data_IF_809225949229
#
_entry.id   IF_809225949229
#
_cell.length_a   1.000
_cell.length_b   1.000
_cell.length_c   1.000
_cell.angle_alpha   90.00
_cell.angle_beta   90.00
_cell.angle_gamma   90.00
#
_symmetry.space_group_name_H-M   'P 1'
#
loop_
_entity.id
_entity.type
_entity.pdbx_description
1 polymer ?
#
# COMPACT_ATOMS: atom_id res chain seq x y z
N UNK A 1 30.86 -4.24 -27.20
CA UNK A 1 29.79 -4.47 -26.88
C UNK A 1 29.25 -3.75 -25.64
N UNK A 2 29.97 -3.24 -24.66
CA UNK A 2 29.56 -2.57 -23.70
C UNK A 2 29.77 -0.52 -23.91
N UNK A 3 30.44 -0.20 -24.53
CA UNK A 3 30.22 0.85 -24.84
C UNK A 3 29.00 1.16 -25.90
N UNK A 4 28.78 0.53 -26.80
CA UNK A 4 27.69 0.89 -27.37
C UNK A 4 26.15 0.90 -26.62
N UNK A 5 26.23 -0.17 -25.56
CA UNK A 5 25.22 -0.12 -24.89
C UNK A 5 25.30 1.11 -23.90
N UNK A 6 25.90 2.15 -23.32
CA UNK A 6 26.32 2.79 -22.78
C UNK A 6 26.19 4.00 -22.99
N UNK A 7 26.45 4.16 -24.39
CA UNK A 7 26.00 5.57 -25.67
C UNK A 7 24.41 5.28 -26.07
N UNK A 8 23.89 4.03 -26.11
CA UNK A 8 22.89 3.80 -26.49
C UNK A 8 21.66 4.54 -25.16
N UNK A 9 22.07 3.92 -23.86
CA UNK A 9 21.73 4.50 -22.98
C UNK A 9 21.51 6.11 -22.38
N UNK A 10 22.62 6.24 -22.56
CA UNK A 10 23.08 7.58 -22.48
C UNK A 10 22.55 8.61 -23.39
N UNK A 11 22.24 8.32 -24.73
CA UNK A 11 21.36 8.98 -25.47
C UNK A 11 19.46 8.75 -25.58
N UNK A 12 19.40 7.17 -25.10
CA UNK A 12 18.20 6.99 -24.15
C UNK A 12 17.96 8.12 -23.28
N UNK A 13 18.35 8.20 -22.31
CA UNK A 13 18.45 8.95 -20.96
C UNK A 13 18.37 10.40 -21.41
N UNK A 14 18.97 11.04 -22.11
CA UNK A 14 19.22 12.55 -23.28
C UNK A 14 18.09 13.00 -23.84
N UNK A 15 17.88 11.96 -24.27
CA UNK A 15 16.33 11.56 -25.67
C UNK A 15 15.55 12.24 -24.81
N UNK A 16 14.95 11.54 -23.76
CA UNK A 16 13.42 11.13 -22.60
C UNK A 16 14.12 12.86 -21.64
N UNK A 17 15.03 13.17 -21.26
CA UNK A 17 15.16 14.28 -20.74
C UNK A 17 14.96 15.22 -21.44
N UNK A 18 15.35 15.66 -22.63
CA UNK A 18 14.84 16.47 -23.63
C UNK A 18 13.21 16.35 -24.26
N UNK A 19 13.12 15.10 -24.46
CA UNK A 19 11.26 14.72 -25.11
C UNK A 19 10.97 15.26 -23.68
N UNK A 20 11.17 14.83 -22.18
CA UNK A 20 9.97 15.74 -20.71
C UNK A 20 10.13 17.00 -21.14
N UNK A 21 11.09 17.90 -21.52
CA UNK A 21 11.05 19.27 -21.27
C UNK A 21 10.81 19.80 -22.55
N UNK A 22 10.50 19.35 -23.67
CA UNK A 22 9.83 20.47 -24.60
C UNK A 22 8.66 19.79 -24.89
N UNK A 23 8.15 20.57 -24.60
CA UNK A 23 6.01 20.45 -25.11
C UNK A 23 6.33 19.53 -26.53
N UNK A 24 6.70 17.94 -26.76
CA UNK A 24 6.75 17.23 -27.97
C UNK A 24 5.30 17.16 -28.04
N UNK A 25 4.92 16.72 -29.44
CA UNK A 25 3.43 16.45 -30.16
C UNK A 25 3.44 15.43 -30.02
N UNK A 26 2.03 14.73 -30.27
CA UNK A 26 1.79 13.34 -30.32
C UNK A 26 2.02 12.30 -30.84
N UNK A 27 2.37 12.77 -32.33
CA UNK A 27 3.39 11.51 -32.81
C UNK A 27 4.84 11.32 -32.47
N UNK A 28 5.60 12.63 -32.27
CA UNK A 28 7.00 12.61 -31.20
C UNK A 28 6.93 11.41 -30.14
N UNK A 29 5.88 11.93 -29.56
CA UNK A 29 5.11 11.12 -28.50
C UNK A 29 5.49 9.31 -28.69
N UNK A 30 4.70 9.08 -29.85
CA UNK A 30 4.00 8.01 -30.32
C UNK A 30 5.40 6.78 -30.99
N UNK A 31 6.14 7.66 -31.33
CA UNK A 31 8.00 7.44 -32.03
C UNK A 31 8.91 6.89 -30.73
N UNK A 32 8.69 7.96 -30.00
CA UNK A 32 9.48 7.60 -28.91
C UNK A 32 8.92 6.34 -28.21
N UNK A 33 7.81 5.96 -27.70
CA UNK A 33 7.08 5.05 -27.41
C UNK A 33 7.28 3.83 -27.97
N UNK A 34 7.06 4.22 -29.29
CA UNK A 34 7.77 2.73 -30.43
C UNK A 34 9.36 2.43 -30.40
N UNK A 35 10.16 3.34 -30.08
CA UNK A 35 11.97 2.71 -29.32
C UNK A 35 11.57 2.88 -28.33
N UNK A 36 10.92 2.94 -27.27
CA UNK A 36 11.25 2.72 -26.04
C UNK A 36 10.84 1.06 -25.87
N UNK A 37 9.79 0.37 -26.41
CA UNK A 37 9.42 -0.84 -27.32
C UNK A 37 10.48 -2.05 -27.58
N UNK A 38 11.14 -0.96 -28.24
CA UNK A 38 11.89 -2.23 -29.21
C UNK A 38 13.60 -2.56 -28.36
N UNK A 39 13.60 -0.94 -27.50
CA UNK A 39 14.92 -1.47 -26.26
C UNK A 39 14.64 -2.23 -25.59
N UNK A 40 13.00 -2.28 -25.09
CA UNK A 40 12.83 -3.80 -23.96
C UNK A 40 13.10 -4.84 -24.46
N UNK A 41 11.85 -5.33 -25.77
CA UNK A 41 12.58 -6.54 -26.41
C UNK A 41 13.59 -6.71 -26.48
N UNK A 42 14.53 -5.75 -27.11
CA UNK A 42 16.24 -6.24 -27.29
C UNK A 42 16.73 -6.83 -25.71
N UNK A 43 16.20 -5.68 -25.02
CA UNK A 43 17.00 -6.19 -23.26
C UNK A 43 16.09 -7.75 -22.80
N UNK A 44 14.91 -7.93 -22.83
CA UNK A 44 14.71 -8.50 -23.02
C UNK A 44 15.27 -10.14 -23.43
N UNK A 45 15.84 -10.47 -25.30
CA UNK A 45 16.54 -10.70 -25.81
C UNK A 45 18.10 -11.34 -25.42
N UNK A 46 18.31 -9.92 -24.73
CA UNK A 46 19.30 -9.86 -24.31
C UNK A 46 19.74 -10.84 -23.04
N UNK A 47 18.60 -10.92 -21.95
CA UNK A 47 18.55 -11.23 -20.68
C UNK A 47 18.32 -13.07 -20.81
N UNK A 48 17.25 -13.46 -22.03
CA UNK A 48 17.41 -14.53 -22.43
C UNK A 48 18.54 -15.36 -23.02
N UNK A 49 18.96 -14.59 -23.62
CA UNK A 49 20.30 -15.39 -24.17
C UNK A 49 21.63 -15.56 -23.21
N UNK A 50 21.82 -13.92 -21.59
CA UNK A 50 22.84 -14.17 -20.98
C UNK A 50 22.10 -15.45 -19.81
N UNK A 51 20.66 -15.55 -19.91
CA UNK A 51 20.40 -16.63 -18.92
C UNK A 51 20.84 -17.93 -19.59
N UNK A 52 20.73 -18.09 -20.76
CA UNK A 52 21.24 -19.02 -21.36
C UNK A 52 22.44 -19.05 -21.45
N UNK A 53 23.60 -18.44 -21.40
CA UNK A 53 24.95 -18.15 -21.40
C UNK A 53 25.46 -19.13 -19.57
N UNK A 54 24.21 -18.08 -18.64
CA UNK A 54 24.39 -18.22 -17.68
C UNK A 54 24.26 -20.01 -17.33
N UNK A 55 23.16 -20.76 -17.54
CA UNK A 55 22.92 -22.51 -17.69
C UNK A 55 24.23 -22.62 -18.22
N UNK A 56 24.65 -22.24 -19.25
CA UNK A 56 26.10 -22.99 -19.83
C UNK A 56 26.87 -23.45 -18.54
N UNK A 57 27.30 -21.81 -18.08
CA UNK A 57 28.44 -21.73 -17.09
C UNK A 57 28.28 -22.13 -15.77
N UNK A 58 26.76 -22.47 -15.31
CA UNK A 58 26.42 -23.90 -14.28
C UNK A 58 26.61 -24.64 -14.38
N UNK A 59 26.06 -25.08 -15.58
CA UNK A 59 26.41 -26.60 -16.13
C UNK A 59 28.02 -27.09 -15.56
N UNK A 60 28.54 -25.97 -16.55
CA UNK A 60 30.23 -26.99 -15.76
C UNK A 60 30.85 -26.59 -14.55
N UNK A 61 29.91 -25.97 -13.86
CA UNK A 61 30.41 -25.65 -12.46
C UNK A 61 29.31 -26.86 -12.00
N UNK A 62 28.44 -27.69 -12.08
CA UNK A 62 27.75 -28.57 -11.22
C UNK A 62 27.96 -29.70 -11.63
N UNK A 63 28.50 -30.07 -12.81
CA UNK A 63 29.54 -31.08 -13.89
C UNK A 63 30.65 -31.44 -12.42
N UNK A 64 31.00 -30.59 -12.51
CA UNK A 64 32.18 -30.24 -11.62
C UNK A 64 31.69 -30.98 -10.02
N UNK A 65 30.04 -30.80 -9.34
CA UNK A 65 29.49 -31.44 -8.58
C UNK A 65 29.16 -32.79 -8.35
N UNK A 66 29.80 -33.34 -9.42
CA UNK A 66 29.02 -35.16 -9.78
C UNK A 66 27.76 -35.29 -10.00
N UNK A 67 27.36 -34.44 -10.48
CA UNK A 67 25.99 -34.72 -11.47
C UNK A 67 26.13 -35.42 -13.02
N UNK A 68 25.24 -36.48 -13.08
CA UNK A 68 25.33 -36.80 -14.75
C UNK A 68 24.99 -35.96 -15.58
N UNK A 69 25.22 -36.00 -16.87
CA UNK A 69 24.42 -35.36 -18.05
C UNK A 69 23.09 -35.47 -18.03
N UNK A 70 22.59 -36.95 -17.70
CA UNK A 70 20.65 -37.47 -17.47
C UNK A 70 19.97 -35.85 -16.49
N UNK A 71 21.12 -36.11 -14.82
CA UNK A 71 20.18 -35.33 -13.94
C UNK A 71 20.09 -33.86 -14.94
N UNK A 72 21.34 -33.02 -15.56
CA UNK A 72 21.39 -31.68 -15.92
C UNK A 72 20.37 -31.69 -17.02
N UNK A 73 20.19 -32.63 -17.81
CA UNK A 73 18.86 -32.48 -18.85
C UNK A 73 17.71 -32.61 -18.12
N UNK A 74 17.62 -32.93 -17.36
CA UNK A 74 16.38 -33.31 -16.58
C UNK A 74 16.02 -32.04 -15.91
N UNK A 75 17.00 -31.32 -15.26
CA UNK A 75 16.81 -30.47 -14.07
C UNK A 75 16.44 -28.73 -15.54
N UNK A 76 17.43 -28.94 -16.09
CA UNK A 76 16.98 -28.06 -17.58
C UNK A 76 15.25 -28.34 -18.23
N UNK A 77 15.13 -29.40 -18.61
CA UNK A 77 13.79 -29.76 -18.43
C UNK A 77 12.47 -29.17 -17.61
N UNK A 78 13.24 -29.57 -16.37
CA UNK A 78 12.03 -28.79 -15.41
C UNK A 78 11.60 -27.59 -15.57
N UNK A 79 12.92 -26.86 -15.18
CA UNK A 79 13.20 -25.45 -15.41
C UNK A 79 12.33 -25.04 -16.58
N UNK A 80 12.38 -25.66 -17.40
CA UNK A 80 11.67 -25.06 -19.03
C UNK A 80 9.97 -24.84 -18.93
N UNK A 81 9.79 -26.43 -18.36
CA UNK A 81 8.27 -26.79 -18.02
C UNK A 81 7.85 -25.80 -16.71
N UNK A 82 8.70 -25.39 -15.86
CA UNK A 82 7.85 -24.60 -14.91
C UNK A 82 8.06 -22.73 -15.33
N UNK A 83 9.18 -22.43 -15.91
CA UNK A 83 8.97 -21.12 -16.49
C UNK A 83 7.97 -20.96 -17.26
N UNK A 84 7.41 -21.95 -18.46
CA UNK A 84 6.09 -21.96 -18.96
C UNK A 84 4.97 -21.76 -18.46
N UNK A 85 5.02 -22.71 -17.11
CA UNK A 85 4.05 -22.28 -16.49
C UNK A 85 3.75 -20.66 -15.55
N UNK A 86 5.28 -20.74 -15.77
CA UNK A 86 5.02 -18.96 -14.78
C UNK A 86 4.71 -17.61 -15.79
N UNK A 87 5.16 -18.09 -17.06
CA UNK A 87 4.25 -17.23 -18.42
C UNK A 87 2.84 -17.19 -18.77
N UNK A 88 2.14 -18.62 -18.09
CA UNK A 88 1.19 -18.49 -18.41
C UNK A 88 0.60 -18.03 -17.19
N UNK A 89 1.04 -18.14 -16.40
CA UNK A 89 0.34 -17.63 -15.17
C UNK A 89 0.44 -16.27 -14.82
N UNK A 90 1.37 -15.58 -15.61
CA UNK A 90 1.18 -13.99 -15.55
C UNK A 90 0.72 -13.61 -16.69
N UNK A 91 0.19 -13.84 -17.70
CA UNK A 91 -0.49 -13.87 -19.11
C UNK A 91 -1.70 -13.66 -18.52
N UNK A 92 -2.19 -14.94 -18.05
CA UNK A 92 -3.41 -14.79 -17.27
C UNK A 92 -3.59 -13.89 -16.13
N UNK A 93 -2.66 -13.61 -15.40
CA UNK A 93 -3.34 -12.16 -14.33
C UNK A 93 -3.08 -11.01 -15.08
N UNK A 94 -2.19 -11.02 -16.09
CA UNK A 94 -2.43 -9.30 -16.73
C UNK A 94 -3.92 -9.17 -17.56
N UNK A 95 -4.05 -10.02 -17.93
CA UNK A 95 -5.77 -10.19 -18.37
C UNK A 95 -6.80 -9.60 -17.28
N UNK A 96 -6.65 -10.47 -16.51
CA UNK A 96 -7.59 -10.66 -15.15
C UNK A 96 -7.45 -9.14 -14.05
N UNK A 97 -6.51 -8.28 -14.44
CA UNK A 97 -5.98 -7.22 -13.76
C UNK A 97 -6.91 -5.99 -14.46
N UNK A 98 -7.34 -6.25 -15.77
CA UNK A 98 -8.29 -5.33 -16.48
C UNK A 98 -10.00 -5.12 -15.29
N UNK A 99 -9.89 -6.90 -15.22
CA UNK A 99 -11.46 -6.49 -14.28
C UNK A 99 -11.46 -6.72 -13.18
N UNK A 100 -10.37 -5.82 -12.15
CA UNK A 100 -9.80 -6.04 -10.95
C UNK A 100 -10.49 -4.73 -10.11
N UNK A 101 -11.89 -4.07 -10.05
CA UNK A 101 -12.60 -3.67 -9.13
C UNK A 101 -13.04 -3.73 -7.97
N UNK A 102 -12.80 -4.99 -7.36
CA UNK A 102 -12.53 -4.93 -5.88
C UNK A 102 -11.57 -5.16 -4.57
N UNK A 103 -10.45 -4.85 -5.32
CA UNK A 103 -9.17 -4.90 -4.77
C UNK A 103 -8.34 -3.88 -5.02
N UNK A 104 -8.21 -2.84 -3.52
CA UNK A 104 -7.68 -1.58 -3.49
C UNK A 104 -6.25 -1.55 -3.91
N UNK A 105 -5.66 -1.85 -4.53
CA UNK A 105 -4.26 -1.86 -5.37
C UNK A 105 -4.38 -0.95 -6.79
N UNK A 106 -3.40 0.08 -6.90
CA UNK A 106 -3.32 0.66 -7.59
C UNK A 106 -1.94 -0.40 -8.67
N UNK A 107 -2.20 -0.68 -9.94
CA UNK A 107 -1.55 -1.19 -10.91
C UNK A 107 -0.80 -0.61 -11.97
N UNK A 108 -0.93 0.98 -11.98
CA UNK A 108 -0.52 1.52 -13.22
C UNK A 108 0.81 1.85 -13.01
N UNK A 109 1.17 1.80 -14.74
CA UNK A 109 3.43 1.81 -14.48
C UNK A 109 2.99 3.21 -14.93
N UNK A 110 3.67 3.93 -13.88
CA UNK A 110 3.89 5.52 -14.35
C UNK A 110 5.32 5.72 -15.37
N UNK A 111 6.17 5.02 -14.81
CA UNK A 111 7.77 5.35 -15.75
C UNK A 111 8.74 4.29 -15.73
N UNK A 112 8.95 4.25 -16.89
CA UNK A 112 10.30 3.81 -17.26
C UNK A 112 11.12 3.55 -15.74
N UNK A 113 11.78 4.81 -15.67
CA UNK A 113 12.41 4.99 -13.90
C UNK A 113 12.24 3.87 -13.10
N UNK A 114 11.14 3.56 -12.72
CA UNK A 114 10.83 2.85 -12.06
C UNK A 114 11.22 1.24 -12.43
N UNK A 115 10.52 0.96 -13.11
CA UNK A 115 10.76 -0.30 -13.95
C UNK A 115 12.42 -1.16 -14.01
N UNK A 116 13.02 -0.11 -14.75
CA UNK A 116 14.37 0.21 -14.62
C UNK A 116 14.96 -0.13 -13.07
N UNK A 117 14.41 0.37 -12.10
CA UNK A 117 15.24 0.49 -10.81
C UNK A 117 14.56 -1.10 -10.18
N UNK A 118 12.89 -1.65 -10.70
CA UNK A 118 12.84 -2.85 -9.81
C UNK A 118 13.81 -3.91 -10.56
N UNK A 119 14.10 -4.32 -12.02
CA UNK A 119 14.87 -4.76 -13.11
C UNK A 119 15.94 -4.74 -12.22
N UNK A 120 16.94 -3.57 -11.68
CA UNK A 120 18.34 -3.42 -11.10
C UNK A 120 18.51 -4.18 -9.90
N UNK A 121 17.22 -3.99 -9.00
CA UNK A 121 17.01 -4.64 -7.42
C UNK A 121 16.67 -6.01 -7.81
N UNK A 122 16.04 -6.56 -8.75
CA UNK A 122 16.19 -8.30 -8.98
C UNK A 122 17.16 -8.24 -8.85
N UNK A 123 18.36 -8.05 -9.63
CA UNK A 123 20.03 -8.30 -10.18
C UNK A 123 20.74 -8.35 -8.77
N UNK A 124 20.47 -7.52 -7.22
CA UNK A 124 20.95 -7.18 -6.17
C UNK A 124 20.96 -8.00 -4.96
N UNK A 125 21.87 -8.58 -4.42
CA UNK A 125 22.16 -9.14 -2.80
C UNK A 125 21.03 -8.56 -2.28
N UNK A 126 20.19 -9.20 -0.98
CA UNK A 126 19.66 -8.76 -0.03
C UNK A 126 20.23 -7.56 0.56
N UNK A 127 19.23 -6.65 0.66
CA UNK A 127 19.61 -5.56 2.02
C UNK A 127 18.43 -5.46 2.69
N UNK A 128 19.43 -5.89 3.86
CA UNK A 128 18.44 -5.74 5.43
C UNK A 128 18.29 -4.85 5.98
N UNK A 129 17.68 -3.98 5.94
CA UNK A 129 17.39 -2.72 7.05
C UNK A 129 17.02 -3.44 8.15
N UNK A 130 17.80 -4.09 9.39
CA UNK A 130 17.53 -4.50 10.14
C UNK A 130 17.42 -3.31 11.42
N UNK A 131 16.63 -3.71 12.60
CA UNK A 131 17.20 -2.23 13.36
C UNK A 131 16.17 -1.11 13.40
N UNK A 132 16.36 0.11 14.36
CA UNK A 132 16.41 1.30 13.88
C UNK A 132 16.95 2.01 12.47
N UNK A 133 15.56 2.60 11.64
CA UNK A 133 16.34 2.95 10.65
C UNK A 133 17.60 4.29 10.33
N UNK A 134 17.14 5.20 11.36
CA UNK A 134 18.07 6.51 12.29
C UNK A 134 19.38 6.49 12.29
N UNK A 135 19.53 4.82 12.87
CA UNK A 135 20.58 4.90 13.59
C UNK A 135 21.52 3.51 13.11
N UNK A 136 23.06 3.49 12.98
CA UNK A 136 23.74 3.31 12.33
C UNK A 136 24.37 1.77 13.28
N UNK A 137 23.86 0.46 12.50
CA UNK A 137 24.49 -0.85 13.09
C UNK A 137 25.86 -1.12 12.75
N UNK A 138 26.00 -2.44 12.66
CA UNK A 138 27.28 -3.17 12.73
C UNK A 138 27.19 -3.91 10.75
N UNK A 139 25.58 -3.99 10.22
CA UNK A 139 25.47 -3.94 8.87
C UNK A 139 25.81 -3.25 7.59
N UNK A 140 26.66 -3.34 7.02
CA UNK A 140 27.06 -2.00 5.87
C UNK A 140 26.35 -2.19 4.78
N UNK A 141 25.55 -3.61 4.41
CA UNK A 141 24.26 -3.66 3.62
C UNK A 141 22.88 -3.45 4.13
N UNK A 142 22.95 -2.07 3.62
CA UNK A 142 21.11 -1.73 3.81
C UNK A 142 20.99 -0.36 3.34
N UNK A 143 19.83 -0.35 3.18
CA UNK A 143 18.69 1.15 1.84
C UNK A 143 18.47 2.11 3.53
N UNK A 144 18.95 2.31 4.61
CA UNK A 144 18.07 2.92 5.41
C UNK A 144 18.42 4.22 4.69
N UNK A 145 19.02 4.77 4.56
CA UNK A 145 19.45 6.11 4.02
C UNK A 145 18.12 6.73 2.93
N UNK A 146 17.63 5.57 2.24
CA UNK A 146 16.67 5.75 0.76
C UNK A 146 14.89 5.17 1.92
N UNK A 147 14.94 4.35 3.22
CA UNK A 147 14.31 4.19 4.29
C UNK A 147 13.76 5.33 4.90
N UNK A 148 14.68 6.66 4.96
CA UNK A 148 14.07 7.85 5.33
C UNK A 148 13.87 8.68 4.59
N UNK A 149 14.00 8.33 3.59
CA UNK A 149 13.45 9.41 2.29
C UNK A 149 11.94 9.08 1.95
N UNK A 150 12.10 7.70 2.38
CA UNK A 150 10.16 7.29 1.82
C UNK A 150 9.58 7.88 3.02
N UNK A 151 9.81 7.37 4.21
CA UNK A 151 9.81 7.92 5.22
C UNK A 151 8.98 9.51 5.45
N UNK A 152 10.39 10.13 5.01
CA UNK A 152 10.16 11.73 4.94
C UNK A 152 8.62 12.15 3.92
N UNK A 153 9.13 11.67 2.66
CA UNK A 153 7.91 11.84 1.81
C UNK A 153 6.46 11.68 2.28
N UNK A 154 6.45 10.58 2.76
CA UNK A 154 5.00 10.19 3.90
C UNK A 154 4.89 11.00 4.99
N UNK A 155 5.46 11.66 5.75
CA UNK A 155 5.53 12.78 6.20
C UNK A 155 5.18 14.06 6.57
N UNK A 156 5.79 14.46 4.85
CA UNK A 156 5.40 15.76 4.79
C UNK A 156 3.95 16.02 3.77
N UNK A 157 3.32 14.21 3.18
CA UNK A 157 2.25 14.17 2.93
C UNK A 157 1.44 14.21 3.98
N UNK A 158 1.48 14.10 5.04
CA UNK A 158 1.04 14.23 6.63
C UNK A 158 1.00 15.92 6.86
N UNK A 159 2.02 16.63 6.50
CA UNK A 159 2.34 17.68 7.07
C UNK A 159 3.01 17.64 8.64
N UNK A 160 3.56 16.99 8.82
CA UNK A 160 4.63 16.66 9.47
C UNK A 160 6.28 16.90 9.41
N UNK A 161 6.63 17.96 10.23
CA UNK A 161 7.91 18.32 10.16
C UNK A 161 8.98 17.87 10.11
N UNK A 162 10.14 17.50 9.48
CA UNK A 162 11.38 17.26 9.88
C UNK A 162 11.71 17.05 11.31
N UNK A 163 12.42 16.17 11.91
CA UNK A 163 12.69 15.60 13.15
C UNK A 163 11.08 15.87 14.62
N UNK A 164 10.46 15.56 13.96
CA UNK A 164 9.09 15.63 14.62
C UNK A 164 8.10 13.92 14.96
N UNK A 165 9.06 13.34 13.87
CA UNK A 165 8.69 12.20 13.51
C UNK A 165 10.19 10.84 13.65
N UNK A 166 9.32 9.94 13.81
CA UNK A 166 9.95 8.30 13.76
C UNK A 166 8.98 7.59 12.97
N UNK A 167 9.73 6.66 12.12
CA UNK A 167 9.33 6.13 11.61
C UNK A 167 10.15 4.77 11.17
N UNK A 168 9.22 3.46 10.34
CA UNK A 168 10.03 2.48 9.55
C UNK A 168 9.14 2.38 7.95
N UNK A 169 9.68 1.54 7.27
CA UNK A 169 9.33 0.92 6.35
C UNK A 169 8.87 -0.69 6.81
N UNK A 170 7.14 -1.09 6.75
CA UNK A 170 6.78 -2.19 7.32
C UNK A 170 6.37 -3.45 6.57
N UNK A 171 6.01 -4.25 6.20
CA UNK A 171 5.20 -4.96 5.51
C UNK A 171 4.21 -5.10 5.05
N UNK A 172 3.50 -4.26 5.21
CA UNK A 172 2.19 -3.23 5.03
C UNK A 172 0.84 -3.43 6.82
N UNK A 173 0.17 -2.54 6.47
CA UNK A 173 -0.47 -1.85 6.88
C UNK A 173 -0.77 -2.53 8.27
N UNK A 174 -1.53 -4.12 8.36
CA UNK A 174 -1.70 -5.23 9.25
C UNK A 174 0.18 -5.00 10.32
N UNK A 175 1.56 -4.50 10.40
CA UNK A 175 2.02 -4.40 10.76
C UNK A 175 1.97 -3.54 11.39
N UNK A 176 1.79 -1.99 10.22
CA UNK A 176 1.88 -0.52 11.17
C UNK A 176 1.01 -0.91 12.23
N UNK A 177 -0.69 -1.45 11.83
CA UNK A 177 -1.50 -1.51 13.02
C UNK A 177 -0.87 -2.43 14.12
N UNK A 178 -0.66 -3.39 14.11
CA UNK A 178 0.04 -4.48 14.94
C UNK A 178 1.14 -3.37 16.27
N UNK A 179 1.95 -2.57 15.22
CA UNK A 179 3.13 -1.78 16.26
C UNK A 179 1.88 -0.77 16.81
N UNK A 180 1.41 0.27 16.30
CA UNK A 180 0.51 1.14 16.59
C UNK A 180 -0.44 0.48 17.86
N UNK A 181 -1.02 -0.48 17.98
CA UNK A 181 -1.49 -1.00 19.03
C UNK A 181 -1.08 -1.48 20.08
N UNK A 182 0.57 -2.45 19.91
CA UNK A 182 1.48 -2.28 21.30
C UNK A 182 1.82 -0.91 22.10
N UNK A 183 1.98 -0.24 20.77
CA UNK A 183 2.53 1.02 21.73
C UNK A 183 1.13 1.79 22.70
N UNK A 184 -0.05 1.74 22.31
CA UNK A 184 -1.07 1.79 23.23
C UNK A 184 -0.93 1.42 24.27
N UNK A 185 -1.21 0.30 24.60
CA UNK A 185 -0.85 -1.12 25.47
C UNK A 185 -0.10 -0.71 26.04
N UNK A 186 1.95 -0.09 25.80
CA UNK A 186 2.65 0.14 26.17
C UNK A 186 2.44 1.23 26.72
N UNK A 187 1.88 2.50 26.59
CA UNK A 187 1.79 3.79 27.35
C UNK A 187 0.33 2.97 28.11
N UNK A 188 -0.49 2.49 27.72
CA UNK A 188 -1.65 1.94 29.26
C UNK A 188 -1.74 0.39 29.24
N UNK A 189 -1.04 0.42 30.07
CA UNK A 189 -0.55 -1.69 30.31
C UNK A 189 -2.45 -1.95 30.51
N UNK A 190 -2.69 -0.98 31.66
CA UNK A 190 -4.63 -1.15 32.09
C UNK A 190 -5.16 -0.67 30.84
N UNK A 191 -4.93 -0.11 29.83
CA UNK A 191 -5.64 0.29 28.98
C UNK A 191 -6.35 -0.59 28.26
N UNK A 192 -7.94 -0.18 27.01
CA UNK A 192 -8.55 -0.84 26.37
C UNK A 192 -8.56 -0.63 25.27
N UNK A 193 -8.80 -1.39 24.28
CA UNK A 193 -8.30 -0.79 22.71
C UNK A 193 -10.17 -0.68 21.95
N UNK A 194 -10.69 0.17 21.53
CA UNK A 194 -11.75 0.79 20.91
C UNK A 194 -11.17 0.87 19.62
N UNK A 195 -12.47 0.53 18.42
CA UNK A 195 -12.26 0.48 17.12
C UNK A 195 -13.83 0.37 16.55
N UNK A 196 -13.76 0.54 15.48
CA UNK A 196 -15.58 0.85 15.01
C UNK A 196 -15.50 -0.55 14.38
N UNK A 197 -16.61 -1.41 13.97
CA UNK A 197 -17.16 -2.12 13.73
C UNK A 197 -16.91 -2.39 12.33
N UNK A 198 -16.51 -0.91 11.09
CA UNK A 198 -15.94 -1.21 9.99
C UNK A 198 -14.70 -1.33 10.06
N UNK A 199 -13.95 -1.34 10.99
CA UNK A 199 -12.31 -0.99 11.28
C UNK A 199 -11.52 -2.68 10.19
N UNK A 200 -10.90 -2.46 9.54
CA UNK A 200 -10.02 -3.87 8.90
C UNK A 200 -9.79 -5.00 10.17
N UNK A 201 -9.99 -6.30 9.94
CA UNK A 201 -9.62 -7.50 10.15
C UNK A 201 -8.26 -7.01 10.92
N UNK A 202 -7.42 -6.55 10.61
CA UNK A 202 -6.52 -6.91 11.26
C UNK A 202 -5.85 -6.00 12.72
N UNK A 203 -6.81 -4.85 12.81
CA UNK A 203 -7.42 -4.82 14.22
C UNK A 203 -7.48 -5.77 15.23
N UNK A 204 -8.69 -6.53 14.74
CA UNK A 204 -8.99 -7.41 15.22
C UNK A 204 -8.43 -8.66 15.66
N UNK A 205 -7.64 -9.10 14.79
CA UNK A 205 -6.57 -9.98 14.79
C UNK A 205 -5.30 -9.79 15.83
N UNK A 206 -5.07 -8.69 16.28
CA UNK A 206 -3.99 -8.59 16.74
C UNK A 206 -4.80 -9.01 18.59
N UNK A 207 -5.99 -8.71 18.81
CA UNK A 207 -6.39 -8.87 20.18
C UNK A 207 -7.08 -10.84 20.06
N UNK A 208 -7.39 -11.38 19.00
CA UNK A 208 -8.11 -12.46 18.83
C UNK A 208 -7.23 -13.16 19.11
N UNK A 209 -6.19 -13.63 19.56
CA UNK A 209 -5.58 -14.79 19.02
C UNK A 209 -5.85 -15.73 20.85
N UNK A 210 -7.07 -16.27 20.92
CA UNK A 210 -7.84 -17.38 21.68
C UNK A 210 -7.31 -16.90 23.27
N UNK A 211 -6.35 -16.92 23.63
CA UNK A 211 -5.95 -17.08 25.05
C UNK A 211 -5.61 -15.56 25.27
N UNK A 212 -5.23 -14.55 24.92
CA UNK A 212 -4.86 -13.06 25.06
C UNK A 212 -6.11 -12.05 25.17
N UNK A 213 -7.30 -12.32 24.86
CA UNK A 213 -8.57 -11.78 24.93
C UNK A 213 -8.12 -10.83 26.20
N UNK A 214 -7.92 -11.19 27.63
CA UNK A 214 -7.87 -11.47 28.99
C UNK A 214 -7.00 -9.91 28.86
N UNK A 215 -5.79 -10.50 28.14
CA UNK A 215 -4.50 -9.48 28.20
C UNK A 215 -4.53 -8.40 27.24
N UNK A 216 -5.50 -8.34 26.39
CA UNK A 216 -5.89 -7.08 25.60
C UNK A 216 -7.26 -6.70 25.37
N UNK A 217 -7.71 -6.27 26.43
CA UNK A 217 -9.26 -6.13 26.47
C UNK A 217 -9.44 -4.98 25.46
N UNK A 218 -10.48 -5.12 24.55
CA UNK A 218 -11.36 -4.31 23.25
C UNK A 218 -12.48 -4.25 23.56
N UNK A 219 -13.01 -3.19 22.76
CA UNK A 219 -14.20 -2.75 22.50
C UNK A 219 -14.77 -2.46 20.61
N UNK A 220 -16.03 -3.02 20.07
CA UNK A 220 -16.31 -2.61 18.60
C UNK A 220 -17.41 -1.34 19.32
N UNK A 221 -17.11 0.12 18.61
CA UNK A 221 -17.87 0.54 18.85
C UNK A 221 -18.79 0.83 17.45
N UNK A 222 -20.54 1.29 17.56
CA UNK A 222 -20.99 1.05 16.68
C UNK A 222 -20.50 2.43 15.91
N UNK A 223 -20.96 2.36 14.37
CA UNK A 223 -20.67 3.20 13.42
C UNK A 223 -22.09 4.17 12.73
N UNK A 224 -21.71 5.29 12.57
CA UNK A 224 -23.02 6.20 12.29
C UNK A 224 -23.42 5.75 10.76
N UNK A 225 -24.84 6.25 10.44
CA UNK A 225 -25.13 5.80 9.19
C UNK A 225 -24.54 5.81 8.12
N UNK A 226 -23.50 6.34 7.86
CA UNK A 226 -22.27 6.51 7.02
C UNK A 226 -20.50 5.79 6.95
N UNK A 227 -20.97 4.99 8.16
CA UNK A 227 -20.08 3.96 8.83
C UNK A 227 -18.46 4.45 9.29
N UNK A 228 -18.93 5.74 9.77
CA UNK A 228 -17.90 6.14 10.70
C UNK A 228 -17.85 6.04 12.24
N UNK A 229 -17.45 5.87 12.91
CA UNK A 229 -17.30 5.58 14.07
C UNK A 229 -17.72 6.74 14.60
N UNK A 230 -19.14 6.26 16.10
CA UNK A 230 -20.05 7.13 16.35
C UNK A 230 -19.05 7.76 17.61
N UNK A 231 -19.14 9.14 17.89
CA UNK A 231 -18.35 9.32 18.41
C UNK A 231 -18.92 9.61 19.58
N UNK A 232 -20.39 10.07 19.88
CA UNK A 232 -20.98 9.46 21.30
C UNK A 232 -21.18 8.13 21.56
N UNK A 233 -21.41 7.33 21.00
CA UNK A 233 -20.88 6.24 21.66
C UNK A 233 -19.67 5.50 22.37
N UNK A 234 -18.50 6.02 21.12
CA UNK A 234 -17.32 6.22 21.80
C UNK A 234 -16.93 6.34 22.98
N UNK A 235 -17.65 7.66 23.19
CA UNK A 235 -17.53 8.63 24.72
C UNK A 235 -18.18 8.26 25.98
N UNK A 236 -19.32 7.72 25.70
CA UNK A 236 -20.36 6.61 26.67
C UNK A 236 -19.64 5.43 27.10
N UNK A 237 -18.95 4.40 26.46
CA UNK A 237 -18.28 3.44 26.51
C UNK A 237 -17.07 3.91 27.50
N UNK A 238 -16.32 4.90 26.51
CA UNK A 238 -14.82 5.19 27.60
C UNK A 238 -15.30 5.50 29.07
N UNK A 239 -16.18 6.77 29.07
CA UNK A 239 -16.63 7.04 30.58
C UNK A 239 -17.14 6.34 31.47
N UNK A 240 -17.74 5.01 30.89
CA UNK A 240 -18.36 3.72 31.40
C UNK A 240 -17.15 2.98 32.23
N UNK A 241 -16.02 2.55 30.95
CA UNK A 241 -15.23 1.93 31.48
C UNK A 241 -14.08 2.43 32.35
N UNK A 242 -13.51 4.04 32.41
CA UNK A 242 -13.18 4.94 33.27
C UNK A 242 -13.43 4.92 34.55
N UNK A 243 -14.79 5.01 34.54
CA UNK A 243 -14.86 4.61 36.10
C UNK A 243 -15.06 3.01 36.51
N UNK A 244 -14.56 1.95 35.47
CA UNK A 244 -14.76 0.66 36.12
C UNK A 244 -13.05 0.97 36.51
N UNK A 245 -12.16 1.60 36.26
CA UNK A 245 -10.57 1.56 36.18
C UNK A 245 -10.08 1.41 35.31
N UNK A 246 -10.39 1.38 34.03
CA UNK A 246 -9.55 1.44 32.65
C UNK A 246 -8.90 2.86 32.68
N UNK A 247 -7.17 2.69 32.51
CA UNK A 247 -6.67 3.38 32.96
C UNK A 247 -6.44 4.54 31.33
N UNK A 248 -6.44 3.86 30.32
CA UNK A 248 -6.47 4.80 28.84
C UNK A 248 -7.16 4.40 27.71
N UNK A 249 -7.60 5.15 26.95
CA UNK A 249 -8.08 4.77 25.49
C UNK A 249 -7.31 4.17 24.12
N UNK A 250 -6.97 3.43 24.03
CA UNK A 250 -6.54 3.00 23.08
C UNK A 250 -7.26 2.97 21.35
N UNK A 251 -7.12 3.98 20.35
CA UNK A 251 -7.85 4.25 19.80
C UNK A 251 -6.90 3.60 17.99
N UNK A 252 -7.90 2.63 17.55
CA UNK A 252 -7.62 2.67 16.18
C UNK A 252 -8.61 3.52 15.37
N UNK A 253 -8.50 4.38 14.86
CA UNK A 253 -9.54 4.94 13.78
C UNK A 253 -9.13 4.59 12.46
N UNK A 254 -9.90 4.51 11.44
CA UNK A 254 -9.58 4.34 9.90
C UNK A 254 -10.10 5.29 9.15
N UNK A 255 -9.13 5.22 8.18
CA UNK A 255 -9.13 6.33 7.24
C UNK A 255 -9.45 5.83 5.64
N UNK A 256 -10.46 5.41 5.42
CA UNK A 256 -10.64 4.68 3.76
C UNK A 256 -10.68 3.04 4.70
N UNK A 257 -12.51 2.90 5.27
CA UNK A 257 -12.86 1.83 5.80
C UNK A 257 -12.79 0.92 4.63
N UNK A 258 -12.60 -0.58 4.80
CA UNK A 258 -11.98 -1.12 4.06
C UNK A 258 -13.40 -1.30 3.08
N UNK A 259 -14.58 -1.16 3.03
CA UNK A 259 -16.12 -1.74 2.40
C UNK A 259 -16.48 -0.81 2.34
N UNK A 260 -16.76 0.60 2.87
CA UNK A 260 -17.24 1.82 2.24
C UNK A 260 -16.03 3.06 1.95
N UNK A 261 -15.30 2.88 1.93
CA UNK A 261 -14.28 3.98 1.80
C UNK A 261 -14.55 5.25 2.66
N UNK A 262 -14.92 5.33 3.83
CA UNK A 262 -15.15 6.50 4.51
C UNK A 262 -13.87 6.75 5.53
N UNK A 263 -13.70 8.16 6.11
CA UNK A 263 -13.06 8.15 6.89
C UNK A 263 -13.63 8.79 8.40
N UNK A 264 -12.86 8.54 9.34
CA UNK A 264 -13.14 8.46 10.94
C UNK A 264 -13.40 10.06 10.82
N UNK A 265 -13.71 10.73 11.76
CA UNK A 265 -13.50 12.03 12.32
C UNK A 265 -12.78 12.19 13.17
N UNK A 266 -11.44 12.34 12.97
CA UNK A 266 -10.42 11.80 14.07
C UNK A 266 -10.17 13.13 14.86
N UNK A 267 -10.50 14.17 14.48
CA UNK A 267 -10.76 15.90 15.62
C UNK A 267 -11.79 15.41 16.28
N UNK A 268 -12.76 15.09 16.01
CA UNK A 268 -14.43 15.31 16.87
C UNK A 268 -13.76 14.44 17.95
N UNK A 269 -13.58 12.98 17.62
CA UNK A 269 -13.00 12.00 18.24
C UNK A 269 -12.09 12.39 19.47
N UNK A 270 -10.97 12.77 19.30
CA UNK A 270 -9.94 13.14 20.32
C UNK A 270 -10.06 14.59 21.02
N UNK A 271 -10.85 15.16 20.39
CA UNK A 271 -11.43 16.70 20.90
C UNK A 271 -12.28 15.86 22.20
N UNK A 272 -13.38 15.09 21.83
CA UNK A 272 -14.35 14.87 22.55
C UNK A 272 -13.73 13.88 23.85
N UNK A 273 -13.16 13.15 24.16
CA UNK A 273 -11.99 12.45 24.32
C UNK A 273 -11.09 13.50 26.03
N UNK A 274 -10.38 14.70 25.57
CA UNK A 274 -9.83 15.34 25.44
C UNK A 274 -10.61 16.37 26.54
N UNK A 275 -12.14 16.67 25.99
CA UNK A 275 -13.25 17.50 27.12
C UNK A 275 -13.28 16.90 27.96
N UNK A 276 -13.35 15.82 27.98
CA UNK A 276 -14.09 14.66 29.43
C UNK A 276 -12.89 14.61 30.20
N UNK A 277 -11.34 14.37 29.79
CA UNK A 277 -10.44 14.08 30.99
C UNK A 277 -10.43 12.97 30.56
N UNK A 278 -10.32 12.38 29.51
CA UNK A 278 -10.34 10.95 29.04
C UNK A 278 -8.77 10.73 28.24
N UNK A 279 -7.80 10.28 28.86
CA UNK A 279 -6.48 9.56 28.56
C UNK A 279 -6.45 8.69 27.63
N UNK A 280 -5.89 9.52 26.42
CA UNK A 280 -5.53 8.18 24.97
C UNK A 280 -4.29 8.37 23.97
N UNK A 281 -4.20 7.09 23.37
CA UNK A 281 -3.68 7.03 22.54
C UNK A 281 -4.33 6.56 21.27
N UNK A 282 -3.88 7.18 20.09
CA UNK A 282 -5.05 7.37 19.02
C UNK A 282 -3.71 6.70 17.44
N UNK A 283 -3.72 6.02 17.21
CA UNK A 283 -3.31 5.09 15.93
C UNK A 283 -4.47 5.66 14.93
N UNK A 284 -3.92 6.07 13.63
CA UNK A 284 -4.90 6.12 12.57
C UNK A 284 -4.30 5.12 11.79
N UNK A 285 -5.23 4.04 11.57
CA UNK A 285 -5.09 3.20 9.94
C UNK A 285 -5.38 4.16 8.76
N UNK A 286 -4.42 4.55 7.79
CA UNK A 286 -4.58 5.38 7.10
C UNK A 286 -4.02 4.33 5.80
N UNK A 287 -4.47 2.94 5.75
CA UNK A 287 -3.65 1.92 4.78
C UNK A 287 -4.00 2.43 3.39
N UNK A 288 -5.47 2.39 3.38
CA UNK A 288 -5.53 3.20 1.92
C UNK A 288 -6.12 4.37 1.54
N UNK A 289 -6.49 5.32 2.33
CA UNK A 289 -6.62 7.05 2.08
C UNK A 289 -5.17 7.89 2.76
N UNK A 290 -4.26 6.78 2.93
CA UNK A 290 -3.11 8.01 2.92
C UNK A 290 -1.72 8.22 1.69
N UNK A 291 -2.31 7.16 0.73
CA UNK A 291 -1.63 8.00 -0.02
C UNK A 291 -2.80 9.07 -1.13
N UNK A 292 -3.99 8.96 -0.47
CA UNK A 292 -4.89 10.14 -1.06
C UNK A 292 -4.97 11.46 -0.50
N UNK A 293 -4.89 11.57 0.23
CA UNK A 293 -4.92 12.46 1.41
C UNK A 293 -4.67 14.21 1.11
N UNK A 294 -3.54 14.06 0.23
CA UNK A 294 -3.11 15.16 -0.40
C UNK A 294 -3.60 16.19 -1.77
N UNK A 295 -4.11 14.87 -2.75
CA UNK A 295 -4.80 15.18 -3.61
C UNK A 295 -6.40 15.19 -3.70
N UNK A 296 -6.47 15.38 -2.67
CA UNK A 296 -8.11 15.73 -3.35
C UNK A 296 -8.64 16.83 -2.39
N UNK A 297 -9.36 17.80 -2.64
CA UNK A 297 -9.50 19.02 -2.60
C UNK A 297 -10.89 19.24 -1.69
N UNK A 298 -11.39 17.54 -1.47
CA UNK A 298 -12.74 17.46 -0.46
C UNK A 298 -12.06 16.49 0.56
N UNK A 299 -11.34 15.80 0.07
CA UNK A 299 -10.59 14.93 1.49
C UNK A 299 -10.27 15.37 3.09
N UNK A 300 -10.52 14.49 3.91
CA UNK A 300 -10.11 15.18 5.43
C UNK A 300 -8.95 15.94 5.06
N UNK A 301 -8.67 17.27 5.25
CA UNK A 301 -7.42 17.97 5.49
C UNK A 301 -6.75 17.19 6.18
N UNK A 302 -5.90 16.84 5.51
CA UNK A 302 -4.53 16.21 6.75
C UNK A 302 -3.67 17.42 7.43
N UNK A 303 -4.42 17.98 8.08
CA UNK A 303 -3.96 18.66 8.54
C UNK A 303 -2.61 18.53 10.01
N UNK A 304 -1.55 18.66 10.48
CA UNK A 304 -0.42 18.38 11.21
C UNK A 304 -1.31 17.03 11.62
N UNK A 305 -0.20 15.79 11.83
CA UNK A 305 -1.07 14.59 12.53
C UNK A 305 -0.93 15.15 14.29
N UNK A 306 -0.14 15.81 14.28
CA UNK A 306 -0.24 16.33 16.28
C UNK A 306 -1.65 17.06 16.20
N UNK A 307 -2.14 18.19 15.43
CA UNK A 307 -3.04 18.63 15.36
C UNK A 307 -4.62 18.04 15.66
N UNK A 308 -4.55 16.98 14.94
CA UNK A 308 -5.25 15.95 14.68
C UNK A 308 -5.35 15.12 16.73
N UNK A 309 -4.52 15.11 17.03
CA UNK A 309 -4.03 14.69 18.26
C UNK A 309 -3.77 12.94 17.83
N UNK A 310 -3.52 12.65 17.10
CA UNK A 310 -3.00 11.34 16.27
C UNK A 310 -1.38 11.40 17.14
N UNK A 311 -1.42 10.21 17.54
CA UNK A 311 0.07 9.61 18.05
C UNK A 311 1.20 8.94 17.23
N UNK A 312 0.26 7.83 16.13
CA UNK A 312 0.70 7.79 15.14
C UNK A 312 0.18 7.20 13.73
N UNK A 313 0.44 7.18 12.77
CA UNK A 313 -0.25 6.58 11.42
C UNK A 313 0.15 5.47 10.72
N UNK A 314 -0.43 4.68 10.03
CA UNK A 314 -0.11 3.75 9.09
C UNK A 314 -0.53 3.82 7.64
N UNK A 315 0.15 3.42 6.54
CA UNK A 315 -0.10 3.49 5.21
C UNK A 315 0.09 2.11 4.42
N UNK A 316 -0.31 1.91 4.01
CA UNK A 316 -0.13 0.89 2.77
C UNK A 316 0.25 1.47 1.32
N UNK A 317 1.29 1.30 1.21
CA UNK A 317 2.39 1.95 -0.12
C UNK A 317 1.80 0.98 -1.21
N UNK A 318 1.74 -0.35 -0.95
CA UNK A 318 1.21 -1.01 -1.92
C UNK A 318 -0.45 -1.12 -2.60
N UNK A 319 -0.68 -0.49 -2.31
CA UNK A 319 -2.12 0.35 -2.26
C UNK A 319 -2.69 0.65 -3.00
N UNK A 320 -2.55 2.12 -2.59
CA UNK A 320 -3.07 3.86 -3.32
C UNK A 320 -1.99 3.95 -4.36
N UNK A 321 -0.21 3.78 -3.77
CA UNK A 321 0.78 4.07 -4.24
C UNK A 321 1.40 2.93 -5.59
N UNK A 322 0.55 2.09 -5.29
CA UNK A 322 1.07 1.00 -6.14
C UNK A 322 2.59 0.16 -6.63
N UNK A 323 2.96 0.33 -5.52
CA UNK A 323 4.29 -0.35 -5.25
C UNK A 323 4.58 -2.28 -5.26
N UNK A 324 5.72 -2.69 -5.71
CA UNK A 324 5.80 -3.47 -6.56
C UNK A 324 5.47 -4.60 -5.50
N UNK A 325 5.82 -4.50 -4.13
CA UNK A 325 6.08 -5.37 -3.30
C UNK A 325 4.63 -4.54 -1.92
N UNK A 326 4.22 -5.91 -1.42
CA UNK A 326 3.68 -5.63 -0.21
C UNK A 326 4.19 -4.80 0.93
N UNK A 327 4.10 -4.08 0.80
CA UNK A 327 4.74 -2.86 2.04
C UNK A 327 4.24 -1.68 2.63
N UNK A 328 4.38 -1.01 3.80
CA UNK A 328 3.93 -0.07 4.06
C UNK A 328 4.34 1.21 4.65
N UNK A 329 4.10 2.08 5.41
CA UNK A 329 5.20 3.36 6.38
C UNK A 329 4.00 3.76 7.36
N UNK A 330 5.29 2.89 8.59
CA UNK A 330 4.38 3.97 9.76
C UNK A 330 5.09 5.06 9.89
N UNK A 331 4.51 5.67 10.49
CA UNK A 331 4.19 7.38 10.78
C UNK A 331 4.49 6.99 12.39
N UNK A 332 5.23 7.62 13.32
CA UNK A 332 4.95 7.88 14.67
C UNK A 332 5.79 9.34 15.20
N UNK A 333 4.79 9.99 16.02
CA UNK A 333 5.17 11.32 16.84
C UNK A 333 6.22 11.01 17.76
N UNK A 334 6.21 10.19 18.49
CA UNK A 334 6.73 9.34 19.26
C UNK A 334 7.37 8.04 19.22
N UNK A 335 8.36 7.97 19.61
CA UNK A 335 9.03 5.98 19.85
C UNK A 335 9.16 5.94 21.54
N UNK A 336 9.58 4.78 21.79
CA UNK A 336 10.23 4.55 23.04
C UNK A 336 11.47 3.88 22.60
N UNK A 337 12.35 4.11 23.30
CA UNK A 337 13.94 3.86 23.49
C UNK A 337 13.49 2.22 23.95
N UNK A 338 14.42 1.46 23.13
CA UNK A 338 15.05 0.12 23.42
C UNK A 338 16.24 0.01 23.96
N UNK A 339 16.58 -1.37 24.65
CA UNK A 339 18.27 -1.55 24.53
C UNK A 339 18.85 -1.69 23.10
N UNK A 340 20.11 -1.37 23.44
CA UNK A 340 20.92 -1.86 22.33
C UNK A 340 20.77 -3.35 22.06
N UNK A 341 21.02 -3.80 21.01
CA UNK A 341 20.97 -5.10 20.93
C UNK A 341 22.51 -5.23 20.48
N UNK A 342 23.40 -6.25 21.28
CA UNK A 342 24.88 -6.25 20.99
C UNK A 342 24.84 -6.59 19.52
N UNK A 343 24.49 -7.43 18.80
CA UNK A 343 25.20 -8.34 17.62
C UNK A 343 24.95 -7.25 16.36
N UNK A 344 23.58 -6.67 16.26
CA UNK A 344 23.68 -5.57 14.96
C UNK A 344 23.67 -3.94 15.75
N UNK A 345 24.17 -3.99 16.96
CA UNK A 345 25.23 -2.59 17.24
C UNK A 345 24.16 -1.51 17.32
N UNK A 346 22.60 -1.61 17.17
CA UNK A 346 21.41 -0.52 17.47
C UNK A 346 20.70 -0.79 18.37
N UNK A 347 19.27 0.17 18.37
CA UNK A 347 18.07 -0.55 19.02
C UNK A 347 17.65 -0.74 17.86
N UNK A 348 16.51 -1.65 18.56
CA UNK A 348 14.84 -2.15 17.35
C UNK A 348 13.99 -1.51 17.99
N UNK A 349 13.20 -0.98 17.39
CA UNK A 349 11.79 -0.42 17.85
C UNK A 349 10.78 -0.98 16.70
N UNK A 350 11.58 -1.22 15.88
CA UNK A 350 10.20 -1.90 15.01
C UNK A 350 9.86 -3.29 15.07
N UNK A 351 8.97 -3.34 14.60
CA UNK A 351 7.99 -4.92 14.86
C UNK A 351 8.42 -6.12 14.31
N UNK A 352 9.37 -6.08 13.31
CA UNK A 352 9.68 -7.28 12.49
C UNK A 352 11.29 -6.86 12.49
N UNK A 353 11.98 -8.07 12.48
CA UNK A 353 13.74 -7.51 12.29
C UNK A 353 14.08 -7.24 11.32
N UNK A 354 13.70 -7.77 10.12
CA UNK A 354 14.30 -7.99 9.12
C UNK A 354 13.81 -6.87 7.98
N UNK A 355 13.86 -6.19 7.04
CA UNK A 355 13.16 -5.48 6.04
C UNK A 355 13.47 -5.65 4.76
N UNK A 356 12.84 -6.25 3.49
CA UNK A 356 13.10 -6.34 2.41
C UNK A 356 11.78 -5.53 1.55
N UNK A 357 12.27 -4.62 0.89
CA UNK A 357 10.78 -3.42 0.69
C UNK A 357 10.96 -3.41 -1.08
N UNK A 358 12.09 -3.39 -1.71
CA UNK A 358 12.76 -2.99 -3.25
C UNK A 358 12.88 -1.41 -3.01
N UNK A 359 13.66 -0.72 -2.04
CA UNK A 359 14.05 0.64 -1.74
C UNK A 359 14.10 1.53 -2.75
N UNK A 360 14.85 1.86 -4.00
CA UNK A 360 14.99 2.80 -5.16
C UNK A 360 13.30 2.86 -5.71
N UNK A 361 13.11 1.49 -6.05
CA UNK A 361 11.78 1.48 -6.75
C UNK A 361 10.41 1.94 -6.42
N UNK A 362 10.63 1.34 -4.96
CA UNK A 362 9.89 1.83 -3.83
C UNK A 362 9.86 3.68 -3.43
N UNK A 363 10.72 3.81 -3.44
CA UNK A 363 11.40 5.53 -3.30
C UNK A 363 10.69 6.70 -4.89
N UNK A 364 11.85 6.08 -5.63
CA UNK A 364 10.67 6.54 -6.87
C UNK A 364 9.38 6.73 -6.96
N UNK A 365 8.60 5.45 -7.07
CA UNK A 365 6.88 5.66 -6.96
C UNK A 365 6.44 6.29 -6.05
N UNK A 366 6.85 6.27 -4.71
CA UNK A 366 6.29 6.90 -3.65
C UNK A 366 6.07 8.58 -3.94
N UNK A 367 7.65 8.99 -4.78
CA UNK A 367 7.99 10.36 -5.20
C UNK A 367 6.76 10.89 -6.38
N UNK A 368 6.43 9.94 -7.47
CA UNK A 368 5.91 10.05 -8.12
C UNK A 368 4.45 10.68 -8.03
N UNK A 369 4.10 9.40 -6.95
CA UNK A 369 2.64 9.48 -6.79
C UNK A 369 2.18 11.09 -5.94
N UNK A 370 3.12 11.50 -5.01
CA UNK A 370 3.19 12.01 -4.05
C UNK A 370 3.50 14.10 -3.92
N UNK A 371 4.41 13.64 -5.89
CA UNK A 371 4.68 15.10 -5.68
C UNK A 371 4.64 15.15 -6.98
N UNK A 372 4.31 14.41 -8.38
CA UNK A 372 4.22 14.65 -9.36
C UNK A 372 3.05 14.50 -10.68
N UNK A 373 1.94 13.88 -9.74
CA UNK A 373 1.06 13.67 -10.08
C UNK A 373 -0.20 15.27 -10.26
N UNK A 374 -0.67 15.18 -10.99
CA UNK A 374 -1.49 16.34 -10.64
C UNK A 374 -2.67 15.77 -9.86
N UNK A 375 -3.60 16.92 -9.21
CA UNK A 375 -4.40 16.53 -7.88
C UNK A 375 -5.91 15.97 -8.89
N UNK A 376 -6.20 16.12 -10.21
CA UNK A 376 -7.49 15.82 -10.57
C UNK A 376 -6.87 14.52 -11.35
N UNK A 377 -5.69 13.92 -11.40
CA UNK A 377 -5.15 12.67 -12.22
C UNK A 377 -5.97 11.25 -11.79
N UNK A 378 -6.25 11.48 -10.31
CA UNK A 378 -6.57 10.37 -9.82
C UNK A 378 -8.30 10.24 -9.90
N UNK A 379 -9.18 11.93 -9.54
CA UNK A 379 -10.45 12.01 -9.40
C UNK A 379 -11.47 12.06 -10.99
N UNK A 380 -9.96 11.73 -12.01
CA UNK A 380 -10.95 11.72 -13.56
C UNK A 380 -11.81 10.43 -13.66
N UNK A 381 -11.12 9.45 -13.33
CA UNK A 381 -11.72 7.94 -13.52
C UNK A 381 -12.62 7.77 -12.71
N UNK A 382 -12.83 8.41 -11.34
CA UNK A 382 -13.97 8.57 -10.32
C UNK A 382 -15.05 8.99 -11.13
N UNK A 383 -15.00 10.42 -11.67
CA UNK A 383 -16.11 11.30 -12.20
C UNK A 383 -16.41 10.50 -13.14
N UNK A 384 -15.55 9.95 -14.21
CA UNK A 384 -16.21 9.58 -15.07
C UNK A 384 -16.69 8.18 -14.71
N UNK A 385 -16.45 7.44 -13.96
CA UNK A 385 -17.61 6.47 -13.60
C UNK A 385 -18.52 6.28 -12.79
N UNK A 386 -19.06 7.66 -11.70
CA UNK A 386 -20.19 8.21 -11.46
C UNK A 386 -20.78 8.46 -12.40
N UNK A 387 -20.82 9.33 -13.42
CA UNK A 387 -21.44 9.64 -14.75
C UNK A 387 -21.92 8.09 -15.70
N UNK A 388 -21.21 7.18 -15.96
CA UNK A 388 -21.80 6.10 -15.98
C UNK A 388 -22.67 5.48 -15.61
N UNK A 389 -22.53 5.25 -13.87
CA UNK A 389 -23.66 4.48 -12.94
C UNK A 389 -24.77 5.26 -12.87
N UNK A 390 -25.01 6.70 -13.24
CA UNK A 390 -25.68 7.53 -13.46
C UNK A 390 -26.75 6.90 -14.80
N UNK A 391 -25.79 7.08 -16.07
CA UNK A 391 -26.45 6.79 -17.51
C UNK A 391 -27.28 5.56 -17.33
N UNK A 392 -26.67 4.89 -16.49
CA UNK A 392 -27.65 3.01 -16.85
C UNK A 392 -28.29 3.47 -15.62
N UNK A 393 -28.37 4.13 -14.62
CA UNK A 393 -29.44 3.91 -13.49
C UNK A 393 -29.18 3.14 -12.38
N UNK A 394 -27.78 2.77 -12.04
CA UNK A 394 -27.22 1.59 -10.61
C UNK A 394 -27.22 3.21 -9.53
N UNK A 395 -27.93 2.52 -8.54
CA UNK A 395 -27.79 2.99 -7.14
C UNK A 395 -26.43 2.91 -6.66
N UNK A 396 -26.03 3.97 -5.73
CA UNK A 396 -24.23 3.69 -5.78
C UNK A 396 -24.34 4.83 -4.19
N UNK A 397 -23.58 4.27 -3.23
CA UNK A 397 -23.25 5.08 -2.28
C UNK A 397 -21.96 5.57 -2.28
N UNK A 398 -21.34 6.76 -1.91
CA UNK A 398 -20.18 7.32 -1.93
C UNK A 398 -19.65 8.62 -1.88
N UNK A 399 -18.94 8.71 -0.70
CA UNK A 399 -18.63 9.56 0.16
C UNK A 399 -17.84 10.38 -1.00
N UNK A 400 -17.89 11.70 -1.02
CA UNK A 400 -17.28 12.73 -2.13
C UNK A 400 -15.68 12.67 -2.62
N UNK A 401 -14.83 12.40 -1.55
CA UNK A 401 -13.06 12.10 -1.43
C UNK A 401 -13.02 10.42 -2.03
N UNK A 402 -14.11 9.91 -1.82
CA UNK A 402 -13.98 8.29 -2.36
C UNK A 402 -13.46 7.98 -3.54
N UNK A 403 -13.03 6.58 -3.67
CA UNK A 403 -12.60 5.99 -5.35
C UNK A 403 -13.39 4.94 -4.77
N UNK A 404 -14.12 4.95 -3.62
CA UNK A 404 -14.80 3.28 -3.39
C UNK A 404 -16.34 3.49 -3.44
N UNK A 405 -17.30 2.82 -4.48
CA UNK A 405 -18.35 2.56 -4.91
C UNK A 405 -19.05 1.72 -3.88
N UNK A 406 -19.99 2.18 -3.13
CA UNK A 406 -21.04 0.68 -2.36
C UNK A 406 -22.05 0.99 -3.15
N UNK A 407 -22.58 -0.84 -3.57
CA UNK A 407 -23.84 -1.07 -4.58
C UNK A 407 -23.93 -2.46 -4.17
N UNK A 408 -25.51 -2.09 -4.04
CA UNK A 408 -26.22 -3.48 -3.68
C UNK A 408 -25.27 -4.78 -4.46
N UNK A 409 -25.59 -5.66 -4.21
CA UNK A 409 -24.68 -7.09 -4.36
C UNK A 409 -25.67 -7.41 -6.08
N UNK A 410 -24.22 -7.64 -6.96
CA UNK A 410 -25.10 -7.96 -8.28
C UNK A 410 -24.71 -9.22 -8.18
N UNK A 411 -25.36 -10.06 -9.13
CA UNK A 411 -25.26 -11.51 -9.54
C UNK A 411 -23.27 -11.79 -9.13
N UNK A 412 -23.68 -13.23 -8.54
CA UNK A 412 -22.70 -13.94 -8.29
C UNK A 412 -21.54 -13.98 -9.68
N UNK A 413 -22.16 -13.76 -11.36
CA UNK A 413 -21.22 -13.98 -12.47
C UNK A 413 -20.61 -12.32 -12.65
N UNK A 414 -21.26 -11.68 -12.22
CA UNK A 414 -21.00 -9.57 -12.13
C UNK A 414 -19.65 -9.97 -11.00
N UNK A 415 -20.05 -10.29 -10.17
CA UNK A 415 -18.67 -10.34 -8.67
C UNK A 415 -18.04 -11.12 -8.88
N UNK A 416 -17.78 -12.36 -9.75
CA UNK A 416 -17.03 -13.04 -10.39
C UNK A 416 -16.12 -12.33 -11.43
N UNK A 417 -16.78 -11.94 -12.83
CA UNK A 417 -16.04 -11.40 -13.80
C UNK A 417 -15.27 -10.34 -13.29
N UNK A 418 -16.13 -9.06 -12.71
CA UNK A 418 -15.15 -7.70 -11.65
C UNK A 418 -14.32 -7.87 -10.90
N UNK A 419 -13.95 -9.31 -10.04
CA UNK A 419 -13.54 -9.78 -8.86
C UNK A 419 -14.56 -8.20 -7.84
N UNK A 420 -15.63 -8.16 -8.00
CA UNK A 420 -15.92 -7.34 -6.38
C UNK A 420 -16.25 -7.96 -5.23
N UNK A 421 -15.59 -7.52 -3.99
CA UNK A 421 -15.83 -8.02 -2.56
C UNK A 421 -17.55 -7.57 -2.24
N UNK A 422 -17.36 -8.29 -1.80
CA UNK A 422 -18.89 -8.96 -0.96
C UNK A 422 -18.64 -8.69 0.53
N UNK A 423 -20.52 -7.90 1.06
CA UNK A 423 -19.91 -7.87 2.35
C UNK A 423 -21.77 -7.70 2.57
N UNK A 424 -21.99 -7.56 4.52
CA UNK A 424 -23.27 -7.12 4.81
C UNK A 424 -23.10 -6.58 5.50
N UNK A 425 -24.15 -5.44 5.76
CA UNK A 425 -23.98 -4.56 6.74
C UNK A 425 -25.29 -4.66 7.87
N UNK A 426 -25.45 -3.94 9.25
CA UNK A 426 -26.55 -4.35 9.98
C UNK A 426 -27.70 -4.28 9.63
N UNK A 427 -27.90 -3.80 8.12
CA UNK A 427 -29.15 -3.78 7.75
C UNK A 427 -29.59 -5.20 7.21
N UNK A 428 -28.81 -6.17 6.96
CA UNK A 428 -28.76 -7.85 6.87
C UNK A 428 -28.79 -7.79 4.81
N UNK A 429 -28.33 -6.13 4.15
CA UNK A 429 -28.49 -5.99 3.21
C UNK A 429 -27.20 -6.38 2.09
N UNK A 430 -26.77 -7.63 1.58
CA UNK A 430 -25.76 -7.98 0.81
C UNK A 430 -25.42 -6.79 -0.37
N UNK A 431 -24.17 -6.21 -0.10
CA UNK A 431 -22.96 -5.59 -1.11
C UNK A 431 -22.30 -5.61 -1.39
N UNK A 432 -21.87 -5.57 -2.67
CA UNK A 432 -20.63 -5.10 -3.02
C UNK A 432 -19.50 -3.65 -3.68
N UNK A 433 -18.56 -3.42 -2.91
CA UNK A 433 -17.90 -2.31 -3.19
C UNK A 433 -16.77 -2.30 -4.63
N UNK A 434 -16.94 -1.06 -5.28
CA UNK A 434 -15.95 -0.99 -6.89
C UNK A 434 -15.08 0.34 -5.87
N UNK A 435 -13.66 0.14 -6.37
CA UNK A 435 -12.34 0.79 -6.26
C UNK A 435 -11.68 0.72 -7.12
N UNK A 436 -12.53 2.63 -7.69
CA UNK A 436 -11.96 3.04 -8.95
C UNK A 436 -10.10 4.04 -9.05
N UNK A 437 -9.72 3.25 -9.66
CA UNK A 437 -8.08 3.80 -10.10
C UNK A 437 -8.04 4.06 -11.22
N UNK A 438 -6.71 4.83 -11.66
CA UNK A 438 -6.22 5.54 -13.01
C UNK A 438 -6.04 4.54 -13.83
N UNK A 439 -5.20 3.84 -13.40
CA UNK A 439 -5.34 2.25 -14.79
C UNK A 439 -6.63 1.76 -15.12
N UNK A 440 -7.64 2.08 -14.42
CA UNK A 440 -8.95 1.43 -15.34
C UNK A 440 -9.20 1.79 -16.44
N UNK A 441 -9.18 0.94 -17.47
CA UNK A 441 -9.85 1.39 -18.87
C UNK A 441 -11.48 2.38 -18.95
N UNK A 442 -11.45 2.76 -19.52
CA UNK A 442 -12.77 3.61 -19.76
C UNK A 442 -13.78 2.38 -20.34
N UNK A 443 -13.01 1.52 -21.22
CA UNK A 443 -14.37 0.56 -21.99
C UNK A 443 -14.32 -0.40 -21.23
N UNK A 444 -13.67 -1.27 -20.05
CA UNK A 444 -13.97 -1.41 -18.78
C UNK A 444 -14.58 -1.03 -17.84
N UNK A 445 -14.79 -0.02 -17.56
CA UNK A 445 -15.51 0.58 -16.90
C UNK A 445 -17.22 1.25 -17.51
N UNK A 446 -17.09 1.16 -18.78
CA UNK A 446 -18.63 1.15 -19.62
C UNK A 446 -18.66 -0.51 -19.31
N UNK A 447 -18.36 -1.21 -19.42
CA UNK A 447 -19.13 -2.82 -19.75
C UNK A 447 -19.55 -3.06 -18.14
N UNK A 448 -18.86 -2.41 -17.06
CA UNK A 448 -19.01 -2.77 -15.96
C UNK A 448 -20.10 -2.40 -16.05
N UNK A 449 -20.56 -0.63 -15.71
CA UNK A 449 -21.65 0.13 -15.19
C UNK A 449 -23.08 -0.67 -16.38
N UNK A 450 -22.87 -0.89 -17.31
CA UNK A 450 -23.75 -1.68 -18.26
C UNK A 450 -23.88 -2.59 -17.73
N UNK A 451 -23.68 -3.89 -17.03
CA UNK A 451 -23.89 -5.09 -16.93
C UNK A 451 -24.52 -4.86 -15.47
N UNK A 452 -24.29 -3.72 -15.03
CA UNK A 452 -24.91 -3.76 -13.97
C UNK A 452 -26.28 -3.00 -13.71
N UNK A 453 -26.08 -2.29 -14.62
CA UNK A 453 -27.68 -1.67 -14.95
C UNK A 453 -28.92 -2.78 -15.90
N UNK A 454 -28.30 -3.86 -15.90
CA UNK A 454 -29.19 -4.58 -16.62
C UNK A 454 -29.86 -5.48 -15.38
N UNK A 455 -31.07 -5.04 -15.70
CA UNK A 455 -31.90 -5.64 -14.47
C UNK A 455 -32.27 -7.23 -15.07
#
# INVERSE_FOLDING_TARGET
>A
MNKKIEEWLSLADSGIESALSHGLDREEKERIWESVKEIEDMIDKYEKLRASLGRVLDYDRLNGKGFSEDDLRRFEKEDREYAAKVDEYYARNLMRRKYMFGYPANMENFSYTTSYLRHLESKMYLMNNCGDPYQKGNYGMDSKSTEKKIIALVAENFGVSDGEYWGYITSGGTESNFWGIREGYNRFPKGKLYFSKDTHYSVEKYVFDGENSERYPYERIETDSKGRISVEKLVEVCERDREAGVEGAILVLTWGTTCRGVADDVRAVTEALKSRGIEYYCHIDAAHFGGIAKNQTEAPKVEELSSLGADSIAVSMHKFMGTARVNGVLLALARRDRPVIDYIGQEDSTFLGSRDYLPFSTYQRAREMLTRLPEDHFCSNVKYFSEKLEEFGVEYEREGYSNTFVIKKPSDEICKKYQLATFVLEDGIERAHIIIFPFHEKEIMDELARDLGRK
#
